data_IF_029342322497
#
_entry.id   IF_029342322497
#
_cell.length_a   1.000
_cell.length_b   1.000
_cell.length_c   1.000
_cell.angle_alpha   90.00
_cell.angle_beta   90.00
_cell.angle_gamma   90.00
#
_symmetry.space_group_name_H-M   'P 1'
#
loop_
_entity.id
_entity.type
_entity.pdbx_description
1 polymer ?
#
# COMPACT_ATOMS: atom_id res chain seq x y z
N UNK A 1 -40.39 -22.60 6.42
CA UNK A 1 -39.26 -22.55 6.29
C UNK A 1 -38.87 -22.76 4.13
N UNK A 2 -39.97 -23.71 4.10
CA UNK A 2 -39.85 -24.01 2.45
C UNK A 2 -39.93 -22.70 1.37
N UNK A 3 -41.12 -22.06 2.00
CA UNK A 3 -40.71 -20.59 1.27
C UNK A 3 -39.84 -19.52 1.30
N UNK A 4 -38.91 -19.59 2.11
CA UNK A 4 -37.52 -18.59 2.36
C UNK A 4 -36.75 -19.43 1.21
N UNK A 5 -36.81 -20.57 1.13
CA UNK A 5 -35.47 -21.68 0.26
C UNK A 5 -35.79 -21.13 -1.18
N UNK A 6 -37.27 -21.16 -2.07
CA UNK A 6 -37.43 -21.09 -2.74
C UNK A 6 -37.45 -19.41 -3.44
N UNK A 7 -37.40 -18.87 -2.26
CA UNK A 7 -37.34 -17.44 -2.88
C UNK A 7 -35.68 -16.79 -2.94
N UNK A 8 -34.77 -17.25 -2.06
CA UNK A 8 -33.38 -17.47 -2.03
C UNK A 8 -33.01 -18.32 -3.65
N UNK A 9 -33.67 -19.42 -3.61
CA UNK A 9 -33.19 -20.22 -5.07
C UNK A 9 -33.63 -19.07 -6.45
N UNK A 10 -34.61 -18.72 -6.13
CA UNK A 10 -35.12 -18.25 -7.23
C UNK A 10 -34.67 -16.64 -7.98
N UNK A 11 -33.66 -16.11 -7.11
CA UNK A 11 -33.19 -14.98 -6.91
C UNK A 11 -32.13 -15.31 -7.00
N UNK A 12 -30.82 -16.55 -7.00
CA UNK A 12 -29.71 -16.85 -7.34
C UNK A 12 -29.89 -17.15 -8.78
N UNK A 13 -30.41 -18.03 -9.11
CA UNK A 13 -31.01 -18.30 -10.61
C UNK A 13 -31.35 -17.01 -11.40
N UNK A 14 -31.85 -15.78 -11.07
CA UNK A 14 -31.87 -14.82 -11.74
C UNK A 14 -30.29 -13.88 -11.92
N UNK A 15 -29.91 -13.97 -10.80
CA UNK A 15 -28.41 -13.54 -11.22
C UNK A 15 -27.63 -14.08 -11.44
N UNK A 16 -27.11 -15.76 -11.72
CA UNK A 16 -26.68 -16.25 -12.37
C UNK A 16 -27.12 -16.29 -14.14
N UNK A 17 -28.37 -16.15 -14.33
CA UNK A 17 -28.47 -15.66 -15.99
C UNK A 17 -28.34 -13.96 -16.06
N UNK A 18 -28.46 -13.44 -14.91
CA UNK A 18 -27.66 -11.81 -15.46
C UNK A 18 -26.47 -11.86 -15.75
N UNK A 19 -25.40 -12.82 -15.02
CA UNK A 19 -23.97 -12.95 -15.07
C UNK A 19 -23.79 -13.60 -16.38
N UNK A 20 -24.39 -14.60 -16.65
CA UNK A 20 -24.11 -15.83 -17.65
C UNK A 20 -25.15 -15.47 -19.07
N UNK A 21 -26.01 -14.88 -18.86
CA UNK A 21 -26.75 -14.84 -19.85
C UNK A 21 -26.65 -15.01 -21.51
N UNK A 22 -26.55 -15.49 -22.69
CA UNK A 22 -26.47 -15.24 -24.32
C UNK A 22 -27.15 -13.85 -24.33
N UNK A 23 -26.04 -13.01 -24.60
CA UNK A 23 -26.50 -11.34 -25.49
C UNK A 23 -25.86 -10.31 -25.22
N UNK A 24 -24.66 -9.87 -25.72
CA UNK A 24 -24.33 -9.39 -27.29
C UNK A 24 -22.92 -10.47 -27.64
N UNK A 25 -22.85 -11.27 -28.59
CA UNK A 25 -21.65 -11.22 -29.57
C UNK A 25 -22.36 -11.19 -30.76
N UNK A 26 -22.78 -9.87 -31.45
CA UNK A 26 -22.81 -10.07 -32.71
C UNK A 26 -21.38 -8.99 -33.54
N UNK A 27 -21.19 -9.21 -34.58
CA UNK A 27 -19.99 -8.39 -35.49
C UNK A 27 -20.68 -7.73 -36.21
N UNK A 28 -20.02 -6.63 -35.84
CA UNK A 28 -20.66 -5.13 -36.62
C UNK A 28 -19.12 -4.40 -37.11
N UNK A 29 -18.74 -4.50 -38.37
CA UNK A 29 -17.71 -3.92 -38.60
C UNK A 29 -17.95 -2.56 -38.36
N UNK A 30 -16.66 -1.92 -37.99
CA UNK A 30 -16.17 -0.37 -38.31
C UNK A 30 -16.88 0.48 -36.84
N UNK A 31 -16.32 0.50 -36.05
CA UNK A 31 -15.92 2.34 -35.60
C UNK A 31 -14.63 1.76 -34.16
N UNK A 32 -14.10 2.31 -34.60
CA UNK A 32 -12.50 2.19 -33.84
C UNK A 32 -12.96 3.33 -32.87
N UNK A 33 -13.44 2.69 -30.93
CA UNK A 33 -13.65 3.82 -30.61
C UNK A 33 -12.07 4.59 -29.97
N UNK A 34 -12.17 5.52 -30.65
CA UNK A 34 -11.02 7.30 -30.59
C UNK A 34 -10.98 7.14 -29.09
N UNK A 35 -9.75 6.92 -29.20
CA UNK A 35 -8.66 7.28 -27.61
C UNK A 35 -9.56 8.61 -27.39
N UNK A 36 -10.68 8.89 -25.95
CA UNK A 36 -9.78 10.24 -25.04
C UNK A 36 -10.81 9.84 -23.45
N UNK A 37 -9.79 9.04 -23.33
CA UNK A 37 -9.80 9.25 -21.74
C UNK A 37 -9.13 8.19 -21.09
N UNK A 38 -7.35 7.98 -21.50
CA UNK A 38 -6.58 7.05 -21.18
C UNK A 38 -6.54 7.49 -19.54
N UNK A 39 -7.27 6.36 -18.60
CA UNK A 39 -7.39 6.65 -17.37
C UNK A 39 -5.93 5.65 -17.44
N UNK A 40 -4.81 6.64 -16.88
CA UNK A 40 -3.59 5.99 -16.73
C UNK A 40 -3.11 5.79 -14.74
N UNK A 41 -2.61 4.48 -14.81
CA UNK A 41 -2.85 3.67 -13.34
C UNK A 41 -1.09 4.18 -13.35
N UNK A 42 -1.06 4.55 -12.02
CA UNK A 42 0.09 4.39 -11.10
C UNK A 42 0.12 3.55 -9.79
N UNK A 43 1.46 2.46 -9.79
CA UNK A 43 1.75 1.79 -8.73
C UNK A 43 2.34 2.78 -7.69
N UNK A 44 1.37 2.20 -5.95
CA UNK A 44 2.43 2.92 -5.11
C UNK A 44 3.73 2.33 -5.37
N UNK A 45 4.90 3.16 -4.90
CA UNK A 45 6.10 2.41 -4.21
C UNK A 45 5.95 1.83 -3.06
N UNK A 46 5.55 2.46 -2.30
CA UNK A 46 5.54 2.33 -0.64
C UNK A 46 4.49 0.97 -0.39
N UNK A 47 3.45 0.82 -0.90
CA UNK A 47 1.93 -0.02 -0.73
C UNK A 47 1.89 -1.15 -1.64
N UNK A 48 2.27 -0.38 -2.73
CA UNK A 48 2.26 -1.59 -3.89
C UNK A 48 0.75 -1.55 -5.07
N UNK A 49 -0.40 -0.55 -4.19
CA UNK A 49 -1.46 -0.18 -4.30
C UNK A 49 -1.16 0.20 -5.51
N UNK A 50 -2.15 0.18 -6.66
CA UNK A 50 -2.87 0.66 -8.08
C UNK A 50 -3.82 1.61 -7.68
N UNK A 51 -2.82 2.80 -8.01
CA UNK A 51 -4.00 4.12 -8.31
C UNK A 51 -4.16 4.23 -9.53
N UNK A 52 -6.02 4.42 -9.89
CA UNK A 52 -6.04 4.56 -11.15
C UNK A 52 -6.82 5.92 -11.04
N UNK A 53 -5.81 7.11 -12.06
CA UNK A 53 -6.75 8.50 -11.94
C UNK A 53 -7.30 8.67 -13.93
N UNK A 54 -8.79 9.02 -13.58
CA UNK A 54 -8.94 9.46 -14.83
C UNK A 54 -8.13 10.78 -15.76
N UNK A 55 -7.95 11.53 -14.93
CA UNK A 55 -7.22 12.69 -15.25
C UNK A 55 -5.32 13.11 -14.75
N UNK A 56 -4.70 12.83 -15.70
CA UNK A 56 -3.40 13.33 -15.02
C UNK A 56 -2.92 14.64 -15.35
N UNK A 57 -3.20 15.67 -14.88
CA UNK A 57 -2.58 16.76 -14.99
C UNK A 57 -1.06 17.16 -14.49
N UNK A 58 -0.28 17.50 -15.67
CA UNK A 58 1.41 17.41 -15.68
C UNK A 58 1.19 19.00 -14.07
N UNK A 59 2.53 18.49 -13.46
CA UNK A 59 2.98 19.33 -12.03
C UNK A 59 1.58 19.17 -10.92
N UNK A 60 1.31 18.11 -10.74
CA UNK A 60 0.33 17.97 -9.99
C UNK A 60 1.00 16.92 -9.40
N UNK A 61 0.95 17.00 -7.99
CA UNK A 61 1.75 15.67 -7.73
C UNK A 61 -0.20 14.76 -6.82
N UNK A 62 0.25 13.57 -6.92
CA UNK A 62 -0.46 12.65 -6.43
C UNK A 62 -0.18 11.71 -5.55
N UNK A 63 -0.79 11.17 -4.63
CA UNK A 63 -1.33 10.80 -3.53
C UNK A 63 -1.35 8.87 -3.65
N UNK A 64 -1.20 8.38 -2.84
CA UNK A 64 -1.65 6.76 -2.69
C UNK A 64 -3.04 7.06 -1.74
N UNK A 65 -3.86 6.14 -2.68
CA UNK A 65 -5.33 6.51 -2.10
C UNK A 65 -5.08 5.55 -0.64
N UNK A 66 -4.12 4.62 -0.79
CA UNK A 66 -3.80 3.27 0.57
C UNK A 66 -3.15 4.06 1.88
N UNK A 67 -2.05 4.89 1.70
CA UNK A 67 -1.11 4.87 2.28
C UNK A 67 -0.39 6.36 2.06
N UNK A 68 -1.48 7.45 1.30
CA UNK A 68 -1.46 8.80 1.16
C UNK A 68 0.02 9.20 0.80
N UNK A 69 0.86 8.32 0.53
CA UNK A 69 2.77 8.03 -0.48
C UNK A 69 2.80 8.98 -1.46
N UNK A 70 3.57 9.59 -2.03
CA UNK A 70 3.70 11.34 -2.88
C UNK A 70 3.74 9.74 -3.97
N UNK A 71 3.44 9.62 -4.98
CA UNK A 71 3.36 9.06 -6.27
C UNK A 71 4.29 9.98 -7.04
N UNK A 72 5.18 8.99 -7.74
CA UNK A 72 6.01 9.27 -8.84
C UNK A 72 5.42 9.97 -10.03
N UNK A 73 5.75 11.61 -10.46
CA UNK A 73 5.26 11.76 -11.51
C UNK A 73 5.09 11.05 -12.67
N UNK A 74 3.83 11.17 -13.08
CA UNK A 74 3.56 10.25 -14.64
C UNK A 74 4.21 11.08 -15.86
N UNK A 75 5.34 10.81 -16.13
CA UNK A 75 5.86 11.39 -17.51
C UNK A 75 4.60 10.87 -18.77
N UNK A 76 5.09 11.71 -19.58
CA UNK A 76 3.89 11.30 -20.42
C UNK A 76 4.54 10.22 -21.77
N UNK A 77 5.67 9.72 -21.56
CA UNK A 77 6.49 8.72 -22.62
C UNK A 77 7.17 8.10 -22.24
N UNK A 78 6.20 6.82 -21.16
CA UNK A 78 6.96 5.39 -20.89
C UNK A 78 5.96 4.93 -21.03
N UNK A 79 6.35 4.38 -22.56
CA UNK A 79 5.39 3.21 -23.18
C UNK A 79 5.68 2.12 -22.12
N UNK A 80 4.88 2.34 -21.72
CA UNK A 80 4.74 0.60 -20.78
C UNK A 80 4.71 -0.87 -21.44
N UNK A 81 5.91 -0.71 -22.14
CA UNK A 81 6.49 -2.19 -22.32
C UNK A 81 6.14 -3.12 -21.42
N UNK A 82 5.18 -4.18 -21.58
CA UNK A 82 5.26 -5.17 -21.01
C UNK A 82 6.28 -5.93 -21.15
N UNK A 83 7.18 -5.81 -20.36
CA UNK A 83 8.88 -6.26 -20.10
C UNK A 83 8.96 -7.02 -19.27
N UNK A 84 7.95 -8.27 -18.83
CA UNK A 84 8.67 -9.51 -18.20
C UNK A 84 9.42 -9.63 -17.32
N UNK A 85 9.23 -8.31 -16.26
CA UNK A 85 10.21 -8.83 -15.16
C UNK A 85 9.63 -9.58 -14.16
N UNK A 86 10.48 -10.65 -14.17
CA UNK A 86 10.38 -11.65 -13.48
C UNK A 86 9.89 -11.26 -11.75
N UNK A 87 9.31 -10.35 -11.60
CA UNK A 87 8.19 -9.90 -10.19
C UNK A 87 7.97 -11.31 -9.27
N UNK A 88 8.83 -11.26 -8.06
CA UNK A 88 8.57 -12.66 -6.90
C UNK A 88 7.54 -11.85 -6.63
N UNK A 89 6.71 -12.85 -6.26
CA UNK A 89 5.51 -12.60 -5.71
C UNK A 89 5.12 -14.08 -4.68
N UNK A 90 4.68 -13.19 -3.12
CA UNK A 90 4.48 -14.52 -1.90
C UNK A 90 3.30 -14.28 -1.72
N UNK A 91 2.69 -15.30 -1.15
CA UNK A 91 1.68 -15.64 -0.66
C UNK A 91 1.34 -15.12 1.04
N UNK A 92 0.85 -14.60 1.39
CA UNK A 92 0.70 -14.36 2.65
C UNK A 92 0.10 -15.31 3.30
N UNK A 93 1.16 -15.49 4.58
CA UNK A 93 0.32 -17.20 5.59
C UNK A 93 -0.75 -16.43 6.02
N UNK A 94 -1.56 -15.48 6.62
CA UNK A 94 -2.48 -14.95 7.39
C UNK A 94 -3.39 -14.45 6.41
N UNK A 95 -3.31 -13.50 5.90
CA UNK A 95 -4.63 -13.34 4.85
C UNK A 95 -4.64 -14.03 3.25
N UNK A 96 -3.93 -15.32 3.05
CA UNK A 96 -3.91 -15.73 1.57
C UNK A 96 -3.31 -14.48 0.44
N UNK A 97 -3.31 -13.73 0.45
CA UNK A 97 -3.25 -12.44 -0.58
C UNK A 97 -2.00 -12.40 -1.17
N UNK A 98 -1.90 -12.48 -2.29
CA UNK A 98 -0.33 -12.57 -3.02
C UNK A 98 0.02 -10.86 -3.05
N UNK A 99 0.90 -10.97 -2.96
CA UNK A 99 2.00 -9.19 -2.43
C UNK A 99 2.87 -9.87 -3.37
N UNK A 100 3.52 -8.69 -3.99
CA UNK A 100 4.58 -8.48 -5.27
C UNK A 100 5.91 -7.85 -4.21
N UNK A 101 6.98 -8.32 -4.25
CA UNK A 101 8.17 -8.45 -3.34
C UNK A 101 8.92 -7.39 -4.30
N UNK A 102 9.25 -5.99 -3.55
CA UNK A 102 9.49 -5.44 -3.93
C UNK A 102 11.03 -5.70 -4.67
N UNK A 103 11.95 -5.05 -5.68
CA UNK A 103 13.31 -5.33 -6.12
C UNK A 103 14.02 -4.22 -5.07
N UNK A 104 14.73 -4.92 -4.48
CA UNK A 104 15.83 -3.29 -3.62
C UNK A 104 16.18 -4.59 -2.13
N UNK A 105 16.86 -3.45 -1.22
CA UNK A 105 17.20 -4.27 0.07
C UNK A 105 16.39 -3.01 0.96
N UNK A 106 15.72 -4.32 2.04
CA UNK A 106 14.46 -4.18 2.93
C UNK A 106 14.70 -4.73 4.21
N UNK A 107 14.46 -4.02 4.83
CA UNK A 107 15.23 -4.89 6.67
C UNK A 107 13.19 -5.33 6.68
N UNK A 108 12.26 -5.04 6.39
CA UNK A 108 11.43 -6.03 6.44
C UNK A 108 10.24 -5.68 5.15
N UNK A 109 9.51 -6.71 4.81
CA UNK A 109 8.31 -7.03 3.96
C UNK A 109 6.73 -6.92 4.54
N UNK A 110 6.05 -6.25 4.81
CA UNK A 110 4.95 -6.15 4.67
C UNK A 110 3.39 -6.48 3.99
N UNK A 111 2.48 -7.32 4.54
CA UNK A 111 1.44 -7.85 3.86
C UNK A 111 0.69 -5.81 3.44
N UNK A 112 0.22 -5.97 2.05
CA UNK A 112 -0.58 -4.43 1.77
C UNK A 112 -1.75 -5.10 2.49
N UNK A 113 -2.47 -5.84 2.39
CA UNK A 113 -3.99 -5.92 3.15
C UNK A 113 -4.24 -6.12 4.78
N UNK A 114 -3.15 -7.07 5.37
CA UNK A 114 -3.41 -7.35 6.95
C UNK A 114 -1.75 -6.56 7.86
N UNK A 115 -1.01 -6.15 6.85
CA UNK A 115 -0.17 -5.46 7.51
C UNK A 115 1.29 -7.05 7.90
N UNK A 116 1.18 -7.98 7.62
CA UNK A 116 1.55 -9.05 8.34
C UNK A 116 2.75 -9.77 7.98
N UNK A 117 3.97 -9.68 8.49
CA UNK A 117 5.67 -9.48 8.31
C UNK A 117 5.82 -10.99 6.91
N UNK A 118 6.00 -10.54 5.29
CA UNK A 118 5.94 -11.58 4.37
C UNK A 118 7.53 -12.22 4.15
N UNK A 119 8.50 -11.49 4.48
CA UNK A 119 9.60 -12.22 4.71
C UNK A 119 10.36 -11.52 6.10
N UNK A 120 10.87 -12.31 6.66
CA UNK A 120 11.85 -11.61 8.04
C UNK A 120 13.84 -12.05 7.59
N UNK A 121 14.41 -11.13 6.97
CA UNK A 121 15.45 -11.41 7.33
C UNK A 121 16.04 -11.92 8.45
N UNK A 122 16.25 -13.47 8.44
CA UNK A 122 17.12 -13.81 9.83
C UNK A 122 18.05 -12.99 9.59
N UNK A 123 19.07 -12.33 10.49
CA UNK A 123 20.65 -12.08 10.71
C UNK A 123 21.30 -13.95 11.06
N UNK A 124 21.82 -14.36 10.25
CA UNK A 124 22.79 -15.24 10.16
C UNK A 124 23.52 -14.83 9.71
N UNK A 125 24.87 -14.00 10.68
CA UNK A 125 26.21 -14.25 10.92
C UNK A 125 26.78 -12.77 11.63
N UNK A 126 27.03 -12.95 13.15
CA UNK A 126 28.55 -11.99 13.92
C UNK A 126 28.64 -11.79 12.93
N UNK A 127 28.76 -10.45 12.61
CA UNK A 127 29.93 -9.41 12.60
C UNK A 127 29.96 -8.39 13.69
N UNK A 128 30.92 -8.49 14.67
CA UNK A 128 30.69 -7.26 15.96
C UNK A 128 30.97 -5.45 15.11
N UNK A 129 30.07 -5.03 15.44
CA UNK A 129 30.38 -3.53 15.13
C UNK A 129 31.71 -3.80 16.07
N UNK A 130 32.37 -2.72 15.97
CA UNK A 130 33.28 -1.61 16.54
C UNK A 130 32.54 -1.04 17.85
N UNK A 131 32.84 -1.33 18.92
CA UNK A 131 32.34 -0.64 19.68
C UNK A 131 32.66 0.84 20.37
N UNK A 132 31.72 1.45 19.84
CA UNK A 132 31.11 2.99 20.27
C UNK A 132 29.99 2.03 21.42
N UNK A 133 30.46 2.48 22.56
CA UNK A 133 29.53 2.73 23.57
C UNK A 133 28.48 2.78 23.28
N UNK A 134 27.34 2.02 23.31
CA UNK A 134 25.72 1.94 23.26
C UNK A 134 25.83 3.18 24.36
N UNK A 135 24.76 4.30 23.93
CA UNK A 135 24.55 5.49 24.52
C UNK A 135 22.61 4.39 25.13
N UNK A 136 22.77 4.58 26.20
CA UNK A 136 22.09 4.43 26.99
C UNK A 136 20.44 5.25 26.81
N UNK A 137 20.21 3.96 26.03
CA UNK A 137 18.40 4.90 25.58
C UNK A 137 17.22 4.11 26.36
N UNK A 138 16.27 4.87 26.77
CA UNK A 138 14.76 4.72 27.06
C UNK A 138 13.65 4.93 26.22
N UNK A 139 12.63 3.83 26.12
CA UNK A 139 11.55 4.40 25.34
C UNK A 139 11.11 5.39 25.99
N UNK A 140 10.23 5.80 25.46
CA UNK A 140 8.93 7.04 26.24
C UNK A 140 7.93 6.60 24.88
N UNK A 141 7.10 7.00 25.42
CA UNK A 141 5.50 7.75 24.73
C UNK A 141 4.75 8.97 25.01
N UNK A 142 4.67 9.36 24.00
CA UNK A 142 4.80 10.79 24.34
C UNK A 142 3.34 10.83 23.37
N UNK A 143 1.95 12.07 23.82
CA UNK A 143 1.12 12.22 22.87
C UNK A 143 1.46 13.90 22.43
N UNK A 144 1.43 13.76 21.18
CA UNK A 144 0.77 14.74 20.20
C UNK A 144 0.15 16.31 20.37
N UNK A 145 0.38 17.33 21.13
CA UNK A 145 -0.43 18.09 21.78
C UNK A 145 -1.87 18.76 20.37
N UNK A 146 -1.34 18.60 19.16
CA UNK A 146 -2.38 18.64 18.21
C UNK A 146 -3.58 17.74 17.64
N UNK A 147 -3.14 16.25 17.09
CA UNK A 147 -3.77 15.75 16.95
C UNK A 147 -4.34 14.22 18.23
N UNK A 148 -3.64 14.24 18.96
CA UNK A 148 -3.76 13.48 20.29
C UNK A 148 -3.23 12.20 20.23
N UNK A 149 -2.48 12.05 19.22
CA UNK A 149 -1.96 10.78 18.56
C UNK A 149 -0.38 10.58 19.66
N UNK A 150 -0.83 9.20 19.72
CA UNK A 150 0.87 8.56 20.51
C UNK A 150 1.88 7.97 19.91
N UNK A 151 3.21 8.79 19.90
CA UNK A 151 3.95 8.38 19.20
C UNK A 151 5.16 8.25 20.18
N UNK A 152 5.75 6.79 20.04
CA UNK A 152 7.16 6.30 20.83
C UNK A 152 8.13 6.29 20.62
N UNK A 153 8.93 6.67 21.20
CA UNK A 153 10.32 7.61 20.81
C UNK A 153 12.01 6.88 21.68
N UNK A 154 12.47 6.68 20.91
CA UNK A 154 13.89 6.05 21.93
C UNK A 154 14.86 7.47 22.08
N UNK A 155 14.96 7.78 23.42
CA UNK A 155 15.78 8.78 23.96
C UNK A 155 16.60 8.53 24.87
N UNK A 156 17.93 9.02 24.60
CA UNK A 156 19.06 9.05 25.30
C UNK A 156 18.50 9.01 27.14
N UNK A 157 19.22 8.11 27.86
CA UNK A 157 18.86 8.56 29.45
C UNK A 157 18.88 9.68 29.77
N UNK A 158 20.00 10.50 29.64
CA UNK A 158 20.40 12.26 30.13
C UNK A 158 19.33 13.08 29.31
N UNK A 159 18.62 12.60 28.28
CA UNK A 159 18.14 13.34 27.74
C UNK A 159 16.52 13.73 28.24
N UNK A 160 16.51 16.02 28.39
CA UNK A 160 15.49 16.13 29.12
C UNK A 160 14.28 16.87 27.94
N UNK A 161 14.82 17.25 26.93
CA UNK A 161 13.66 18.22 26.22
C UNK A 161 14.22 17.21 24.48
N UNK A 162 13.27 16.89 23.78
CA UNK A 162 12.69 16.19 23.01
C UNK A 162 12.30 16.51 21.98
N UNK A 163 12.56 16.71 20.54
CA UNK A 163 11.84 17.21 19.58
C UNK A 163 11.58 16.41 18.75
N UNK A 164 10.26 15.86 18.22
CA UNK A 164 9.50 15.21 17.39
C UNK A 164 8.57 15.20 16.34
N UNK A 165 8.78 14.51 15.30
CA UNK A 165 7.78 14.60 14.36
C UNK A 165 6.60 13.88 14.30
N UNK A 166 4.69 14.25 14.66
CA UNK A 166 4.09 13.35 15.02
C UNK A 166 3.62 12.63 13.34
N UNK A 167 4.09 11.11 14.06
CA UNK A 167 4.06 10.66 12.87
C UNK A 167 2.62 10.15 12.23
N UNK A 168 1.05 10.71 12.73
CA UNK A 168 -0.06 11.20 12.40
C UNK A 168 -0.22 12.27 11.73
N UNK A 169 0.50 13.66 12.38
CA UNK A 169 0.05 14.84 11.68
C UNK A 169 0.93 15.50 11.57
N UNK A 170 1.97 15.24 11.11
CA UNK A 170 3.34 15.64 10.69
C UNK A 170 3.61 17.10 11.63
N UNK A 171 2.73 17.86 12.89
CA UNK A 171 3.37 18.77 13.32
C UNK A 171 4.75 18.31 14.21
N UNK A 172 5.79 18.65 13.95
CA UNK A 172 6.96 19.28 14.55
C UNK A 172 6.05 19.35 16.49
N UNK A 173 6.33 18.46 17.49
CA UNK A 173 6.27 18.60 19.14
C UNK A 173 7.01 18.88 19.56
N UNK A 174 7.39 19.76 20.46
CA UNK A 174 8.61 19.64 22.09
C UNK A 174 8.10 19.18 23.59
N UNK A 175 8.60 18.39 23.52
CA UNK A 175 8.23 17.93 25.24
C UNK A 175 9.48 17.45 25.85
N UNK A 176 9.39 18.12 27.57
CA UNK A 176 10.34 17.87 28.65
C UNK A 176 9.93 17.03 29.07
N UNK A 177 10.95 15.83 29.59
CA UNK A 177 10.60 14.56 30.04
C UNK A 177 10.99 14.98 31.55
#
# INVERSE_FOLDING_TARGET
MLQQEESDSALARQLHEEINGPGLSQPAAGSIPNETSAAKSIACPACTFVNVFTDILPGRSYTCKQCLTVLPDPTPNETWNASNSKQEMVLCAACRCLNRIPLGKFDAIVCGTCCHELKSKKPASEVQPPQTVPASTRPIQVRCGECSSINALQVGRDVTNVRFECGSCQTVNEVSL
#
